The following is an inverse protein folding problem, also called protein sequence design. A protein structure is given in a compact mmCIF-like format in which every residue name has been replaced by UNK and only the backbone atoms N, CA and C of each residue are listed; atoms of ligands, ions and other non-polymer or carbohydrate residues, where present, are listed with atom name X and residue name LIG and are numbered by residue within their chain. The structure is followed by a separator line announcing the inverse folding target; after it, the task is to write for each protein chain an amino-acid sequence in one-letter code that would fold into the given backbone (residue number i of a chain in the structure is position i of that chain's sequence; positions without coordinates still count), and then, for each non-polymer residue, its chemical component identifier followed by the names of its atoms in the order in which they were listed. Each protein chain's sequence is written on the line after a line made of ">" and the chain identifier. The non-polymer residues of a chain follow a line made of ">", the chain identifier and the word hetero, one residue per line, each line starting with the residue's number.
data_IF_420657378184
#
_entry.id   IF_420657378184
#
_cell.length_a   1.000
_cell.length_b   1.000
_cell.length_c   1.000
_cell.angle_alpha   90.00
_cell.angle_beta   90.00
_cell.angle_gamma   90.00
#
_symmetry.space_group_name_H-M   'P 1'
#
loop_
_entity.id
_entity.type
_entity.pdbx_description
1 polymer ?
#
# COMPACT_ATOMS: atom_id res chain seq x y z
N UNK A 1 -3.59 -5.52 -19.82
CA UNK A 1 -4.49 -4.47 -20.55
C UNK A 1 -5.38 -3.62 -20.41
N UNK A 2 -6.42 -3.68 -20.00
CA UNK A 2 -7.19 -2.71 -19.43
C UNK A 2 -6.93 -1.88 -18.05
N UNK A 3 -6.13 -1.95 -17.53
CA UNK A 3 -4.83 -1.38 -16.34
C UNK A 3 -3.87 -0.39 -16.87
N UNK A 4 -3.60 -0.48 -18.33
CA UNK A 4 -2.34 0.36 -18.77
C UNK A 4 -2.84 1.38 -19.06
N UNK A 5 -4.04 2.68 -18.68
CA UNK A 5 -4.19 3.77 -19.18
C UNK A 5 -4.52 4.17 -17.71
N UNK A 6 -4.16 3.53 -16.66
CA UNK A 6 -4.28 4.29 -15.26
C UNK A 6 -3.00 4.67 -14.48
N UNK A 7 -3.02 6.25 -14.30
CA UNK A 7 -1.96 7.29 -14.04
C UNK A 7 -1.48 6.87 -12.93
N UNK A 8 -0.09 7.02 -12.31
CA UNK A 8 0.31 6.72 -11.61
C UNK A 8 0.48 5.42 -11.03
N UNK A 9 0.27 4.65 -11.56
CA UNK A 9 0.75 3.05 -11.54
C UNK A 9 2.48 2.61 -11.52
N UNK A 10 3.07 2.37 -10.48
CA UNK A 10 4.34 1.93 -10.20
C UNK A 10 4.58 0.62 -10.61
N UNK A 11 3.64 -0.21 -10.22
CA UNK A 11 3.65 -1.67 -10.30
C UNK A 11 2.70 -2.32 -10.07
N UNK A 12 2.71 -3.94 -11.03
CA UNK A 12 1.33 -4.39 -10.93
C UNK A 12 1.77 -5.93 -10.92
N UNK A 13 1.13 -6.49 -9.44
CA UNK A 13 1.62 -7.96 -9.47
C UNK A 13 0.56 -8.37 -9.36
N UNK A 14 0.18 -9.78 -10.41
CA UNK A 14 -0.64 -10.74 -10.55
C UNK A 14 -0.49 -11.87 -10.17
N UNK A 15 -0.93 -12.58 -9.66
CA UNK A 15 -1.25 -14.29 -8.70
C UNK A 15 -2.03 -14.89 -9.17
N UNK A 16 -2.72 -16.12 -9.43
CA UNK A 16 -3.18 -16.64 -9.77
C UNK A 16 -3.43 -18.13 -9.49
N UNK A 17 -4.57 -18.35 -9.03
CA UNK A 17 -4.87 -20.02 -8.15
C UNK A 17 -6.06 -20.11 -8.75
N UNK A 18 -6.30 -21.79 -8.61
CA UNK A 18 -7.11 -22.43 -9.21
C UNK A 18 -9.05 -21.32 -8.60
N UNK A 19 -9.52 -21.10 -10.04
CA UNK A 19 -10.09 -20.56 -9.52
C UNK A 19 -10.46 -18.71 -9.22
N UNK A 20 -9.35 -18.37 -8.78
CA UNK A 20 -9.29 -17.14 -8.21
C UNK A 20 -7.92 -16.47 -8.66
N UNK A 21 -7.78 -15.28 -9.31
CA UNK A 21 -7.04 -14.47 -9.28
C UNK A 21 -7.23 -13.50 -8.98
N UNK A 22 -6.03 -12.77 -8.67
CA UNK A 22 -5.88 -11.67 -7.00
C UNK A 22 -4.45 -10.85 -8.16
N UNK A 23 -5.01 -9.36 -8.25
CA UNK A 23 -4.34 -8.59 -8.86
C UNK A 23 -3.95 -7.55 -7.72
N UNK A 24 -2.49 -7.24 -7.13
CA UNK A 24 -1.83 -6.16 -6.67
C UNK A 24 -1.55 -4.84 -7.62
N UNK A 25 -1.95 -3.48 -7.28
CA UNK A 25 -1.30 -2.65 -8.04
C UNK A 25 -0.99 -1.49 -7.03
N UNK A 26 0.54 -1.23 -7.04
CA UNK A 26 1.44 -0.62 -6.28
C UNK A 26 1.17 0.64 -7.04
N UNK A 27 0.61 1.95 -6.63
CA UNK A 27 0.72 3.68 -6.80
C UNK A 27 2.56 4.21 -6.44
N UNK A 28 2.47 5.31 -7.63
CA UNK A 28 3.64 6.16 -7.49
C UNK A 28 3.42 6.65 -5.83
N UNK A 29 4.32 7.52 -5.08
CA UNK A 29 4.14 7.86 -3.21
C UNK A 29 3.53 9.25 -3.67
N UNK A 30 2.84 9.34 -2.77
CA UNK A 30 2.14 10.49 -3.34
C UNK A 30 0.83 10.53 -4.25
N UNK A 31 0.34 10.00 -4.68
CA UNK A 31 -0.95 9.34 -5.84
C UNK A 31 -2.10 9.41 -4.78
N UNK A 32 -3.28 10.04 -5.51
CA UNK A 32 -4.48 9.95 -4.81
C UNK A 32 -4.85 8.48 -5.10
N UNK A 33 -4.67 7.72 -3.77
CA UNK A 33 -5.49 6.27 -3.98
C UNK A 33 -6.85 6.46 -4.29
N UNK A 34 -7.38 7.49 -3.98
CA UNK A 34 -9.08 7.27 -4.07
C UNK A 34 -9.37 6.99 -5.58
N UNK A 35 -8.96 8.22 -6.14
CA UNK A 35 -8.84 8.79 -7.59
C UNK A 35 -7.89 7.07 -8.44
N UNK A 36 -7.32 6.74 -8.11
CA UNK A 36 -6.34 5.35 -8.09
C UNK A 36 -7.49 4.35 -8.26
N UNK A 37 -8.37 3.95 -6.99
CA UNK A 37 -9.55 2.88 -6.77
C UNK A 37 -10.48 3.32 -7.61
N UNK A 38 -10.68 4.65 -8.01
CA UNK A 38 -12.24 4.89 -9.11
C UNK A 38 -11.51 4.32 -10.22
N UNK A 39 -10.50 4.81 -10.93
CA UNK A 39 -9.77 4.40 -12.06
C UNK A 39 -9.74 3.08 -12.39
N UNK A 40 -9.39 2.05 -11.36
CA UNK A 40 -9.14 0.34 -10.91
C UNK A 40 -10.69 0.05 -11.01
N UNK A 41 -11.51 0.63 -10.36
CA UNK A 41 -12.95 0.31 -10.59
C UNK A 41 -13.66 0.32 -12.22
N UNK A 42 -13.52 1.09 -12.90
CA UNK A 42 -13.56 1.53 -14.15
C UNK A 42 -12.95 0.66 -14.97
N UNK A 43 -11.92 0.41 -14.76
CA UNK A 43 -11.05 -0.68 -15.71
C UNK A 43 -11.89 -1.92 -15.55
N UNK A 44 -11.66 -2.33 -14.36
CA UNK A 44 -12.56 -3.64 -13.85
C UNK A 44 -13.94 -3.64 -14.95
N UNK A 45 -14.28 -3.03 -14.59
CA UNK A 45 -16.03 -2.63 -14.96
C UNK A 45 -16.02 -3.02 -16.74
N UNK A 46 -14.78 -2.78 -17.43
CA UNK A 46 -14.57 -2.59 -18.80
C UNK A 46 -14.44 -4.00 -19.11
N UNK A 47 -13.43 -5.10 -18.56
CA UNK A 47 -12.75 -6.03 -17.96
C UNK A 47 -13.80 -6.98 -17.97
N UNK A 48 -15.16 -6.84 -17.01
CA UNK A 48 -16.24 -7.78 -16.95
C UNK A 48 -16.92 -8.27 -18.14
N UNK A 49 -16.87 -7.12 -18.74
CA UNK A 49 -17.69 -7.97 -20.45
C UNK A 49 -16.86 -8.83 -20.74
N UNK A 50 -15.58 -9.53 -20.43
CA UNK A 50 -14.67 -10.61 -21.30
C UNK A 50 -14.56 -10.98 -20.00
N UNK A 51 -15.26 -11.10 -18.92
CA UNK A 51 -15.55 -12.62 -18.16
C UNK A 51 -16.14 -13.70 -18.53
N UNK A 52 -15.97 -14.69 -18.16
CA UNK A 52 -17.34 -15.89 -18.45
C UNK A 52 -18.35 -15.15 -17.59
N UNK A 53 -19.50 -16.10 -17.99
CA UNK A 53 -20.74 -15.67 -16.99
C UNK A 53 -20.89 -16.60 -15.84
N UNK A 54 -19.91 -17.59 -15.41
CA UNK A 54 -20.10 -18.47 -14.12
C UNK A 54 -18.68 -17.62 -13.32
N UNK A 55 -18.15 -16.58 -14.02
CA UNK A 55 -16.78 -15.79 -12.79
C UNK A 55 -17.98 -14.74 -11.53
N UNK A 56 -17.39 -15.22 -10.74
CA UNK A 56 -18.27 -14.30 -9.40
C UNK A 56 -17.72 -12.44 -9.41
N UNK A 57 -18.46 -11.49 -9.29
CA UNK A 57 -17.68 -10.26 -9.29
C UNK A 57 -16.51 -9.76 -9.10
N UNK A 58 -15.95 -8.89 -10.04
CA UNK A 58 -14.77 -8.89 -9.41
C UNK A 58 -14.48 -7.55 -8.21
N UNK A 59 -13.88 -7.92 -6.82
CA UNK A 59 -14.06 -6.85 -5.59
C UNK A 59 -12.82 -6.14 -6.12
N UNK A 60 -13.20 -4.56 -5.38
CA UNK A 60 -11.69 -3.72 -5.18
C UNK A 60 -12.22 -2.48 -4.33
N UNK A 61 -10.68 -2.90 -3.64
CA UNK A 61 -10.48 -2.63 -2.28
C UNK A 61 -9.64 -2.04 -2.27
N UNK A 62 -9.24 -0.69 -0.95
CA UNK A 62 -8.05 0.13 -0.95
C UNK A 62 -6.92 -0.82 -0.08
N UNK A 63 -5.99 -1.30 0.00
CA UNK A 63 -5.37 -1.94 0.24
C UNK A 63 -4.43 -0.90 1.33
N UNK A 64 -4.37 0.20 2.40
CA UNK A 64 -3.56 1.11 2.76
C UNK A 64 -2.09 0.22 3.72
N UNK A 65 -1.70 -0.58 3.43
CA UNK A 65 -0.62 -1.47 3.88
C UNK A 65 -0.38 -1.36 5.67
N UNK A 66 -1.90 -0.98 6.27
CA UNK A 66 -1.42 0.12 8.16
C UNK A 66 -1.19 -1.13 8.86
N UNK A 67 -0.48 -2.37 8.54
CA UNK A 67 -1.17 -3.99 9.42
C UNK A 67 0.56 -4.10 9.65
N UNK A 68 1.86 -3.83 8.53
CA UNK A 68 3.19 -4.89 8.72
C UNK A 68 3.95 -3.77 8.67
N UNK A 69 4.38 -3.60 9.68
CA UNK A 69 5.40 -2.48 10.55
C UNK A 69 6.80 -2.96 9.49
N UNK A 70 7.47 -2.03 8.20
CA UNK A 70 8.16 -2.38 7.35
C UNK A 70 9.85 -2.34 7.88
N UNK A 71 10.22 -1.68 9.04
CA UNK A 71 11.05 -1.75 9.83
C UNK A 71 10.60 -1.86 11.20
N UNK A 72 11.93 -2.79 12.25
CA UNK A 72 11.81 -2.55 13.30
C UNK A 72 13.20 -2.19 13.62
N UNK A 73 12.95 -1.04 14.51
CA UNK A 73 14.25 -0.33 15.12
C UNK A 73 14.46 -0.18 16.87
N UNK A 74 15.63 -1.13 17.21
CA UNK A 74 16.42 -1.31 18.81
C UNK A 74 17.09 -0.46 19.01
N UNK A 75 16.61 0.40 20.08
CA UNK A 75 17.23 1.21 20.84
C UNK A 75 18.02 0.71 22.18
N UNK A 76 19.17 1.54 22.30
CA UNK A 76 20.30 0.75 23.23
C UNK A 76 21.03 2.10 23.76
N UNK A 77 21.35 2.43 25.25
CA UNK A 77 22.18 3.30 25.56
C UNK A 77 22.97 3.02 26.49
N UNK A 78 24.12 3.54 26.57
CA UNK A 78 25.25 3.46 28.53
C UNK A 78 24.75 4.76 29.34
N UNK A 79 24.41 5.84 28.68
CA UNK A 79 24.67 7.07 28.96
C UNK A 79 22.89 7.15 29.35
N UNK A 80 21.59 7.24 28.66
CA UNK A 80 20.45 7.42 29.05
C UNK A 80 19.78 5.99 29.62
N UNK A 81 19.33 6.65 30.94
CA UNK A 81 17.97 5.54 31.10
C UNK A 81 16.63 5.53 30.32
N UNK A 82 16.14 4.30 30.31
CA UNK A 82 14.94 4.02 29.62
C UNK A 82 14.02 5.40 29.25
N UNK A 83 13.71 6.08 30.46
CA UNK A 83 12.54 7.33 30.29
C UNK A 83 13.25 8.28 29.02
N UNK A 84 14.74 8.63 29.43
CA UNK A 84 15.45 9.53 27.99
C UNK A 84 15.47 9.21 27.23
N UNK A 85 15.72 7.55 27.20
CA UNK A 85 15.53 7.28 25.28
C UNK A 85 14.29 7.33 24.96
N UNK A 86 13.37 6.86 25.52
CA UNK A 86 11.75 7.25 25.07
C UNK A 86 11.53 8.46 24.73
N UNK A 87 11.88 9.80 25.62
CA UNK A 87 12.00 11.21 25.41
C UNK A 87 12.80 11.41 24.41
N UNK A 88 13.58 10.84 23.90
CA UNK A 88 14.64 11.47 22.69
C UNK A 88 14.04 10.27 21.60
N UNK A 89 13.83 8.97 21.37
CA UNK A 89 12.83 8.12 20.88
C UNK A 89 11.64 9.15 20.28
N UNK A 90 10.75 9.04 21.13
CA UNK A 90 9.28 10.21 20.49
C UNK A 90 9.81 11.52 19.66
N UNK A 91 10.82 12.65 20.39
CA UNK A 91 10.88 14.33 20.19
C UNK A 91 12.05 14.31 19.11
N UNK A 92 12.65 13.50 19.03
CA UNK A 92 14.07 13.47 18.25
C UNK A 92 14.34 12.39 16.88
N UNK A 93 13.93 11.26 17.31
CA UNK A 93 13.80 10.02 16.10
C UNK A 93 12.30 9.67 15.00
N UNK A 94 11.37 10.22 16.05
CA UNK A 94 10.01 10.06 15.21
C UNK A 94 9.75 11.36 14.30
N UNK A 95 10.05 12.72 14.68
CA UNK A 95 9.90 13.77 14.16
C UNK A 95 10.60 13.55 12.62
N UNK A 96 12.07 13.11 12.73
CA UNK A 96 12.59 13.21 11.68
C UNK A 96 12.44 11.62 11.12
N UNK A 97 11.84 10.41 11.33
CA UNK A 97 11.62 9.81 10.14
C UNK A 97 10.47 10.38 9.70
N UNK A 98 9.21 11.04 10.22
CA UNK A 98 8.01 10.81 9.40
C UNK A 98 8.32 12.15 8.37
N UNK A 99 9.56 12.85 8.34
CA UNK A 99 10.23 13.40 7.20
C UNK A 99 10.25 12.81 6.19
N UNK A 100 10.69 11.43 6.15
CA UNK A 100 11.02 10.57 5.11
C UNK A 100 9.79 10.09 4.21
N UNK A 101 9.65 10.71 3.04
CA UNK A 101 8.95 10.29 1.91
C UNK A 101 8.41 8.96 2.30
N UNK A 102 7.28 8.06 2.38
CA UNK A 102 6.74 6.83 2.36
C UNK A 102 6.77 6.31 3.73
N UNK A 103 7.38 7.42 4.88
CA UNK A 103 7.15 6.47 6.30
C UNK A 103 5.98 7.36 6.69
N UNK A 104 4.53 6.06 7.12
CA UNK A 104 3.71 6.29 7.94
C UNK A 104 3.59 5.80 9.00
N UNK A 105 2.79 6.17 10.52
CA UNK A 105 2.97 6.24 11.45
C UNK A 105 1.98 4.75 12.01
#
# INVERSE_FOLDING_TARGET
>A
DQLSGISGIDEISSTTRNSMSRITITFELGYDLNTGVSDVRDAVARAQRSLPDEADDPIVYKNNGSGEASLYINLSSSEMDRTQLTDYAERVLMDRFSLITGVSS
#
